data_IF_048068804222
#
_entry.id   IF_048068804222
#
_cell.length_a   1.000
_cell.length_b   1.000
_cell.length_c   1.000
_cell.angle_alpha   90.00
_cell.angle_beta   90.00
_cell.angle_gamma   90.00
#
_symmetry.space_group_name_H-M   'P 1'
#
loop_
_entity.id
_entity.type
_entity.pdbx_description
1 polymer ?
#
# COMPACT_ATOMS: atom_id res chain seq x y z
N UNK A 1 -3.68 21.98 -9.44
CA UNK A 1 -3.05 21.82 -7.88
C UNK A 1 -4.40 21.99 -6.75
N UNK A 2 -5.17 23.23 -6.52
CA UNK A 2 -6.02 23.32 -5.66
C UNK A 2 -7.07 22.25 -5.93
N UNK A 3 -7.84 22.01 -6.84
CA UNK A 3 -8.81 21.58 -7.71
C UNK A 3 -8.91 19.50 -6.77
N UNK A 4 -7.08 19.36 -7.14
CA UNK A 4 -6.63 17.40 -6.71
C UNK A 4 -6.97 17.32 -5.45
N UNK A 5 -6.50 18.78 -4.04
CA UNK A 5 -6.34 19.03 -3.39
C UNK A 5 -7.99 18.52 -2.68
N UNK A 6 -8.28 19.21 -2.93
CA UNK A 6 -10.56 19.65 -3.02
C UNK A 6 -10.79 18.46 -3.12
N UNK A 7 -10.70 17.61 -4.13
CA UNK A 7 -11.19 15.98 -4.69
C UNK A 7 -10.93 15.34 -3.71
N UNK A 8 -9.24 15.39 -2.93
CA UNK A 8 -8.75 14.22 -2.16
C UNK A 8 -9.09 14.69 -0.87
N UNK A 9 -10.00 15.80 -0.20
CA UNK A 9 -10.67 16.24 0.95
C UNK A 9 -11.64 15.47 1.03
N UNK A 10 -12.68 15.35 -0.06
CA UNK A 10 -13.95 15.00 -0.40
C UNK A 10 -13.73 13.65 -0.35
N UNK A 11 -13.58 13.12 -1.13
CA UNK A 11 -13.27 11.77 -0.81
C UNK A 11 -12.80 11.11 0.39
N UNK A 12 -11.39 11.24 0.70
CA UNK A 12 -10.81 11.46 2.54
C UNK A 12 -12.26 11.44 3.14
N UNK A 13 -13.27 12.79 3.17
CA UNK A 13 -14.48 12.64 4.12
C UNK A 13 -15.13 11.58 3.60
N UNK A 14 -15.69 11.17 2.87
CA UNK A 14 -16.81 10.29 2.37
C UNK A 14 -16.21 9.15 2.34
N UNK A 15 -15.15 8.19 2.60
CA UNK A 15 -14.65 6.92 2.98
C UNK A 15 -13.57 7.27 4.40
N UNK A 16 -13.93 7.89 5.11
CA UNK A 16 -13.30 7.94 6.02
C UNK A 16 -13.63 6.61 7.28
N UNK A 17 -14.64 6.81 6.88
CA UNK A 17 -15.38 5.17 7.82
C UNK A 17 -15.44 3.56 6.52
N UNK A 18 -14.98 2.59 7.15
CA UNK A 18 -15.37 1.64 5.96
C UNK A 18 -17.06 1.19 6.14
N UNK A 19 -17.30 0.74 5.05
CA UNK A 19 -18.91 0.66 4.85
C UNK A 19 -19.01 -1.01 5.85
N UNK A 20 -18.14 -1.49 6.13
CA UNK A 20 -18.35 -2.56 6.86
C UNK A 20 -17.23 -2.96 7.92
N UNK A 21 -16.91 -2.93 9.52
CA UNK A 21 -16.44 -2.95 10.29
C UNK A 21 -16.12 -4.18 9.95
N UNK A 22 -14.47 -4.18 10.55
CA UNK A 22 -13.61 -5.21 10.60
C UNK A 22 -13.84 -6.03 11.56
N UNK A 23 -14.03 -7.02 11.72
CA UNK A 23 -13.89 -8.36 13.23
C UNK A 23 -13.20 -8.81 13.16
N UNK A 24 -12.80 -8.88 14.28
CA UNK A 24 -11.72 -9.81 14.95
C UNK A 24 -12.06 -11.51 15.10
N UNK A 25 -10.99 -12.13 15.52
CA UNK A 25 -11.27 -13.49 15.87
C UNK A 25 -12.73 -13.72 16.66
N UNK A 26 -12.80 -13.04 17.42
CA UNK A 26 -14.06 -13.19 18.85
C UNK A 26 -14.80 -12.70 18.28
N UNK A 27 -14.87 -12.30 16.86
CA UNK A 27 -16.55 -11.46 16.37
C UNK A 27 -16.78 -10.19 16.78
N UNK A 28 -15.82 -9.59 17.59
CA UNK A 28 -15.78 -8.09 17.97
C UNK A 28 -15.59 -6.92 17.50
N UNK A 29 -16.46 -6.34 17.03
CA UNK A 29 -16.20 -4.91 16.04
C UNK A 29 -14.40 -4.18 16.23
N UNK A 30 -13.66 -4.53 15.57
CA UNK A 30 -12.61 -4.09 15.59
C UNK A 30 -12.95 -1.94 15.43
N UNK A 31 -12.87 -1.63 16.60
CA UNK A 31 -13.17 0.04 16.53
C UNK A 31 -12.34 0.43 15.61
N UNK A 32 -12.07 0.61 14.68
CA UNK A 32 -10.80 0.98 13.06
C UNK A 32 -9.60 1.91 13.93
N UNK A 33 -9.92 2.71 14.96
CA UNK A 33 -9.22 3.76 14.91
C UNK A 33 -7.76 3.76 16.28
N UNK A 34 -7.88 2.73 17.02
CA UNK A 34 -6.42 2.72 17.74
C UNK A 34 -5.71 1.14 17.25
N UNK A 35 -6.53 0.30 17.80
CA UNK A 35 -6.06 -1.20 17.56
C UNK A 35 -5.42 -1.61 16.37
N UNK A 36 -6.05 -0.65 15.17
CA UNK A 36 -6.02 -0.84 13.97
C UNK A 36 -4.31 -0.03 13.17
N UNK A 37 -4.81 1.11 14.22
CA UNK A 37 -3.34 1.76 13.98
C UNK A 37 -2.15 1.39 14.14
N UNK A 38 -2.48 0.72 15.79
CA UNK A 38 -1.09 0.70 16.41
C UNK A 38 -0.82 -0.82 15.71
N UNK A 39 -1.67 -1.51 15.13
CA UNK A 39 -1.22 -2.93 14.05
C UNK A 39 -0.93 -2.36 12.86
N UNK A 40 -1.10 -1.70 12.33
CA UNK A 40 -0.39 -1.03 11.05
C UNK A 40 1.02 -0.18 11.33
N UNK A 41 1.35 0.43 12.38
CA UNK A 41 2.27 0.90 12.85
C UNK A 41 3.47 -0.05 13.48
N UNK A 42 2.75 -1.46 13.94
CA UNK A 42 3.75 -2.31 14.24
C UNK A 42 4.40 -2.93 12.57
N UNK A 43 3.68 -3.23 12.12
CA UNK A 43 3.74 -3.71 10.66
C UNK A 43 4.51 -3.23 10.50
N UNK A 44 4.33 -1.63 9.82
CA UNK A 44 5.22 -0.85 9.00
C UNK A 44 6.81 -0.78 9.94
N UNK A 45 6.40 -0.52 11.23
CA UNK A 45 8.60 -0.29 12.14
C UNK A 45 9.42 -2.17 11.28
N UNK A 46 8.22 -2.78 11.59
CA UNK A 46 9.20 -4.27 11.12
C UNK A 46 10.02 -3.96 9.81
N UNK A 47 8.53 -3.54 9.08
CA UNK A 47 9.04 -3.59 7.38
C UNK A 47 9.85 -2.58 6.98
N UNK A 48 9.93 -1.55 7.45
CA UNK A 48 10.02 -0.10 7.02
C UNK A 48 11.82 -0.34 7.77
N UNK A 49 11.94 0.06 8.61
CA UNK A 49 12.83 -0.17 9.77
C UNK A 49 13.94 -1.32 9.74
N UNK A 50 13.98 -2.54 8.95
CA UNK A 50 14.48 -3.61 8.79
C UNK A 50 15.59 -3.54 8.37
N UNK A 51 16.46 -3.74 9.18
CA UNK A 51 18.10 -3.15 8.55
C UNK A 51 18.33 -4.00 7.27
N UNK A 52 19.09 -3.28 6.39
CA UNK A 52 19.64 -3.49 5.04
C UNK A 52 20.21 -5.42 5.16
N UNK A 53 19.28 -6.53 4.34
CA UNK A 53 20.00 -7.51 4.61
C UNK A 53 21.59 -7.65 4.47
N UNK A 54 22.42 -8.40 5.50
CA UNK A 54 23.84 -8.46 5.37
C UNK A 54 24.54 -9.00 4.28
N UNK A 55 23.62 -10.06 3.75
CA UNK A 55 23.46 -10.47 2.57
C UNK A 55 23.55 -9.74 1.24
N UNK A 56 24.79 -9.31 0.80
CA UNK A 56 24.45 -8.94 -0.59
C UNK A 56 23.51 -9.58 -1.65
N UNK A 57 22.53 -9.07 -2.23
CA UNK A 57 21.70 -10.18 -2.78
C UNK A 57 22.73 -10.64 -3.94
N UNK A 58 22.73 -11.47 -4.16
CA UNK A 58 23.56 -11.89 -5.01
C UNK A 58 22.28 -12.63 -5.97
N UNK A 59 21.94 -11.37 -6.60
CA UNK A 59 21.37 -11.55 -7.99
C UNK A 59 22.29 -11.41 -8.84
N UNK A 60 22.89 -12.65 -9.59
CA UNK A 60 23.47 -12.48 -10.43
C UNK A 60 22.56 -11.80 -11.55
N UNK A 61 23.37 -10.92 -12.11
CA UNK A 61 22.75 -10.09 -13.06
C UNK A 61 22.59 -10.73 -14.34
N UNK A 62 21.59 -11.47 -14.33
CA UNK A 62 21.46 -11.62 -15.51
C UNK A 62 20.74 -10.73 -16.23
N UNK A 63 21.26 -10.52 -17.29
CA UNK A 63 21.19 -9.39 -18.58
C UNK A 63 20.25 -10.11 -19.49
N UNK A 64 18.92 -9.77 -19.25
CA UNK A 64 17.66 -9.80 -19.79
C UNK A 64 17.68 -8.66 -20.68
N UNK A 65 17.85 -8.90 -21.90
CA UNK A 65 18.06 -8.39 -22.80
C UNK A 65 16.33 -8.07 -23.24
N UNK A 66 15.30 -7.70 -22.25
CA UNK A 66 13.72 -7.35 -22.19
C UNK A 66 14.27 -6.77 -23.46
N UNK A 67 13.38 -7.34 -24.91
CA UNK A 67 13.20 -6.53 -25.47
C UNK A 67 11.64 -6.16 -25.68
N UNK A 68 11.28 -4.74 -25.11
CA UNK A 68 9.91 -4.57 -24.57
C UNK A 68 9.61 -3.86 -25.93
N UNK A 69 8.76 -4.84 -26.82
CA UNK A 69 7.87 -4.23 -27.92
C UNK A 69 7.19 -3.33 -27.48
N UNK A 70 7.81 -2.09 -27.46
CA UNK A 70 6.95 -0.56 -27.62
C UNK A 70 6.02 -0.63 -28.94
N UNK A 71 5.35 -1.33 -29.01
CA UNK A 71 4.77 -0.95 -30.30
C UNK A 71 3.45 -0.33 -29.62
N UNK A 72 2.94 0.99 -29.92
CA UNK A 72 1.99 1.98 -29.15
C UNK A 72 0.69 1.52 -29.31
N UNK A 73 -0.18 1.43 -28.43
CA UNK A 73 -1.35 1.13 -28.73
C UNK A 73 -2.08 1.66 -29.85
N UNK A 74 -2.18 0.99 -30.97
CA UNK A 74 -3.36 1.58 -32.34
C UNK A 74 -4.90 2.45 -31.07
N UNK A 75 -5.27 3.00 -31.27
CA UNK A 75 -6.63 3.60 -30.76
C UNK A 75 -7.71 3.30 -32.30
N UNK A 76 -8.05 2.66 -32.24
CA UNK A 76 -9.61 2.37 -33.34
C UNK A 76 -10.44 3.38 -32.51
#
# INVERSE_FOLDING_TARGET
>A
MKQLCDTMKKLVGKYSKPERPVKNKEDNTVIETEEQRNRWTKHFDEHLNRPVPSNLLDIKVAHRDILIDVTPPTIE
#
